data_IF_511399532358
#
_entry.id   IF_511399532358
#
_cell.length_a   1.000
_cell.length_b   1.000
_cell.length_c   1.000
_cell.angle_alpha   90.00
_cell.angle_beta   90.00
_cell.angle_gamma   90.00
#
_symmetry.space_group_name_H-M   'P 1'
#
loop_
_entity.id
_entity.type
_entity.pdbx_description
1 polymer ?
#
# COMPACT_ATOMS: atom_id res chain seq x y z
N UNK A 1 6.70 -12.61 15.06
CA UNK A 1 6.03 -11.29 14.83
C UNK A 1 5.16 -11.75 14.06
N UNK A 2 3.68 -10.83 13.97
CA UNK A 2 2.87 -10.61 12.83
C UNK A 2 3.06 -9.77 12.22
N UNK A 3 2.78 -9.76 10.90
CA UNK A 3 3.26 -8.91 9.83
C UNK A 3 1.88 -8.27 8.82
N UNK A 4 1.70 -7.03 8.50
CA UNK A 4 0.53 -6.15 8.25
C UNK A 4 1.05 -5.45 7.31
N UNK A 5 0.27 -5.33 6.04
CA UNK A 5 0.34 -4.20 5.07
C UNK A 5 -0.76 -3.01 5.45
N UNK A 6 -0.27 -2.12 5.29
CA UNK A 6 -0.79 -0.86 5.99
C UNK A 6 -2.27 -0.42 4.76
N UNK A 7 -2.29 0.28 4.09
CA UNK A 7 -3.48 0.49 3.18
C UNK A 7 -4.64 -0.48 2.47
N UNK A 8 -5.53 -0.22 2.68
CA UNK A 8 -7.17 -1.46 2.90
C UNK A 8 -6.80 -2.65 3.81
N UNK A 9 -5.89 -2.23 4.65
CA UNK A 9 -5.91 -3.70 5.72
C UNK A 9 -5.78 -2.64 6.78
N UNK A 10 -4.84 -2.61 7.26
CA UNK A 10 -4.49 -1.28 8.61
C UNK A 10 -5.33 0.05 8.66
N UNK A 11 -5.33 0.52 7.68
CA UNK A 11 -5.87 1.77 7.22
C UNK A 11 -7.25 1.18 6.09
N UNK A 12 -8.52 1.55 6.10
CA UNK A 12 -9.74 1.29 5.67
C UNK A 12 -9.26 1.54 4.11
N UNK A 13 -8.75 2.89 4.07
CA UNK A 13 -8.28 3.30 2.53
C UNK A 13 -7.07 3.58 2.41
N UNK A 14 -6.25 4.28 0.80
CA UNK A 14 -5.21 4.18 0.87
C UNK A 14 -4.78 5.73 1.34
N UNK A 15 -4.04 5.61 2.04
CA UNK A 15 -3.03 6.70 2.83
C UNK A 15 -2.56 8.10 1.81
N UNK A 16 -1.96 6.99 0.98
CA UNK A 16 -1.56 8.27 -0.28
C UNK A 16 -2.47 8.92 -0.89
N UNK A 17 -3.23 8.22 -1.30
CA UNK A 17 -4.95 8.71 -2.21
C UNK A 17 -4.84 10.40 -0.88
N UNK A 18 -5.55 10.08 -0.02
CA UNK A 18 -6.09 10.57 0.96
C UNK A 18 -5.62 11.59 1.82
N UNK A 19 -4.08 11.47 1.70
CA UNK A 19 -3.22 12.35 1.87
C UNK A 19 -2.64 13.62 0.31
N UNK A 20 -2.99 12.82 -0.81
CA UNK A 20 -3.11 13.42 -2.02
C UNK A 20 -5.07 14.50 -1.95
N UNK A 21 -5.90 14.37 -1.36
CA UNK A 21 -6.74 15.01 -1.43
C UNK A 21 -6.87 15.70 -0.09
N UNK A 22 -5.75 15.27 0.41
CA UNK A 22 -5.79 16.40 2.28
C UNK A 22 -5.01 17.43 1.69
N UNK A 23 -4.42 17.35 0.41
CA UNK A 23 -3.26 18.38 -0.38
C UNK A 23 -3.81 19.47 -0.77
N UNK A 24 -4.48 18.29 -1.64
CA UNK A 24 -5.44 18.80 -2.56
C UNK A 24 -5.94 19.94 -2.17
N UNK A 25 -7.26 19.74 -1.10
CA UNK A 25 -8.18 20.79 -0.61
C UNK A 25 -7.56 22.18 0.04
N UNK A 26 -6.41 21.59 0.27
CA UNK A 26 -5.46 22.98 1.44
C UNK A 26 -4.77 23.87 0.07
N UNK A 27 -4.36 23.64 -1.00
CA UNK A 27 -3.48 24.05 -1.89
C UNK A 27 -3.97 23.58 -3.46
N UNK A 28 -5.11 23.94 -3.80
CA UNK A 28 -6.03 23.84 -5.07
C UNK A 28 -4.73 23.75 -5.94
N UNK A 29 -3.89 24.59 -6.10
CA UNK A 29 -2.63 25.06 -7.08
C UNK A 29 -2.28 23.33 -7.22
N UNK A 30 -2.15 22.36 -6.43
CA UNK A 30 -2.03 20.90 -6.68
C UNK A 30 -2.52 20.02 -8.14
N UNK A 31 -4.02 21.02 -8.19
CA UNK A 31 -5.07 20.15 -9.25
C UNK A 31 -4.15 21.18 -10.91
N UNK A 32 -3.38 21.62 -10.91
CA UNK A 32 -2.81 21.90 -12.37
C UNK A 32 -1.36 20.71 -12.80
N UNK A 33 -1.54 19.91 -11.62
CA UNK A 33 -0.86 18.70 -11.78
C UNK A 33 -1.64 17.33 -12.66
N UNK A 34 -2.83 17.44 -12.53
CA UNK A 34 -3.91 16.83 -12.59
C UNK A 34 -3.75 16.19 -14.68
N UNK A 35 -3.59 17.29 -14.98
CA UNK A 35 -3.44 16.83 -16.84
C UNK A 35 -2.30 16.11 -17.00
N UNK A 36 -0.91 16.36 -16.69
CA UNK A 36 0.54 15.20 -16.09
C UNK A 36 -0.15 13.62 -15.85
N UNK A 37 -0.96 14.01 -14.54
CA UNK A 37 -1.17 12.76 -13.92
C UNK A 37 -1.97 11.55 -14.44
N UNK A 38 -3.22 12.02 -14.59
CA UNK A 38 -3.88 11.60 -15.85
C UNK A 38 -3.14 11.32 -17.13
N UNK A 39 -2.64 11.49 -17.60
CA UNK A 39 -1.66 11.60 -18.32
C UNK A 39 -1.07 10.18 -18.47
N UNK A 40 0.06 10.10 -17.45
CA UNK A 40 0.68 9.16 -16.82
C UNK A 40 0.11 7.95 -16.37
N UNK A 41 -0.89 8.26 -15.61
CA UNK A 41 -1.75 6.77 -15.50
C UNK A 41 -2.35 6.04 -16.74
N UNK A 42 -2.68 6.95 -17.60
CA UNK A 42 -3.11 6.31 -19.13
C UNK A 42 -1.85 4.85 -19.32
N UNK A 43 -0.94 6.03 -19.27
CA UNK A 43 0.35 5.20 -19.94
C UNK A 43 0.55 4.15 -18.79
N UNK A 44 0.37 3.97 -17.39
CA UNK A 44 0.47 3.01 -17.05
C UNK A 44 -1.01 1.87 -17.36
N UNK A 45 -1.88 1.92 -17.28
CA UNK A 45 -2.76 1.53 -17.59
C UNK A 45 -2.46 0.74 -19.26
N UNK A 46 -2.24 1.17 -20.09
CA UNK A 46 -1.76 0.90 -21.43
C UNK A 46 -0.37 0.05 -21.17
N UNK A 47 0.27 -0.45 -19.87
CA UNK A 47 1.66 -0.95 -19.74
C UNK A 47 2.74 -0.39 -20.36
N UNK A 48 2.76 0.88 -20.76
CA UNK A 48 3.48 1.45 -21.32
C UNK A 48 4.48 2.12 -20.31
N UNK A 49 4.52 2.08 -18.86
CA UNK A 49 5.19 2.62 -17.76
C UNK A 49 4.95 1.87 -16.71
N UNK A 50 5.95 1.52 -15.94
CA UNK A 50 5.86 0.61 -15.05
C UNK A 50 4.88 1.37 -13.42
N UNK A 51 4.41 0.46 -12.55
CA UNK A 51 4.24 0.65 -11.61
C UNK A 51 4.58 1.93 -10.57
N UNK A 52 6.09 1.62 -10.23
CA UNK A 52 6.88 2.76 -9.74
C UNK A 52 7.15 4.06 -10.28
N UNK A 53 7.42 3.73 -11.74
CA UNK A 53 7.66 5.38 -12.65
C UNK A 53 6.21 6.53 -12.43
N UNK A 54 4.52 5.27 -12.60
CA UNK A 54 3.98 6.06 -12.40
C UNK A 54 3.53 6.41 -11.23
N UNK A 55 3.80 5.96 -9.54
CA UNK A 55 4.02 6.21 -8.82
C UNK A 55 4.84 7.67 -8.57
N UNK A 56 5.92 7.73 -9.33
CA UNK A 56 7.27 8.67 -9.43
C UNK A 56 6.53 10.41 -9.71
N UNK A 57 5.48 9.96 -10.91
CA UNK A 57 4.85 10.61 -11.39
C UNK A 57 3.72 11.43 -10.84
N UNK A 58 2.91 10.57 -10.13
CA UNK A 58 1.93 11.06 -9.11
C UNK A 58 2.42 11.49 -7.78
N UNK A 59 3.95 11.73 -7.79
CA UNK A 59 4.16 12.24 -6.25
C UNK A 59 4.77 13.41 -6.37
N UNK A 60 4.51 13.75 -7.45
CA UNK A 60 5.51 15.26 -8.38
C UNK A 60 4.58 16.46 -7.26
N UNK A 61 3.26 15.77 -6.84
CA UNK A 61 2.37 17.26 -6.00
C UNK A 61 3.18 17.06 -4.48
N UNK A 62 3.73 16.57 -3.97
CA UNK A 62 4.99 16.28 -3.03
C UNK A 62 6.00 17.96 -3.11
N UNK A 63 6.49 18.63 -4.41
CA UNK A 63 7.14 19.58 -4.42
C UNK A 63 5.95 20.70 -4.08
N UNK A 64 4.90 20.64 -3.68
CA UNK A 64 3.96 21.98 -3.77
C UNK A 64 3.13 21.87 -1.62
N UNK A 65 3.85 20.83 -1.30
CA UNK A 65 3.80 20.86 0.43
C UNK A 65 4.79 21.53 0.75
N UNK A 66 4.55 22.97 1.27
CA UNK A 66 5.72 23.34 2.36
C UNK A 66 6.66 22.71 3.55
N UNK A 67 5.62 22.38 4.53
CA UNK A 67 6.30 21.16 5.33
C UNK A 67 5.97 20.29 4.84
N UNK A 68 5.87 18.95 4.87
CA UNK A 68 5.82 18.00 4.70
C UNK A 68 5.61 16.98 5.68
N UNK A 69 6.80 17.96 7.17
CA UNK A 69 6.21 16.50 8.59
C UNK A 69 5.21 17.16 8.95
N UNK A 70 4.98 18.43 8.84
CA UNK A 70 4.13 19.22 9.46
C UNK A 70 2.37 19.23 8.81
N UNK A 71 2.22 19.16 8.14
CA UNK A 71 1.35 18.44 6.49
C UNK A 71 1.03 16.59 6.89
N UNK A 72 2.16 15.56 7.31
CA UNK A 72 1.61 14.52 7.50
C UNK A 72 1.05 14.38 8.88
N UNK A 73 1.41 14.91 9.96
CA UNK A 73 0.87 15.35 11.00
C UNK A 73 -0.61 15.49 11.89
N UNK A 74 -0.95 16.87 11.07
CA UNK A 74 -1.90 17.42 10.55
C UNK A 74 -2.82 16.05 9.75
N UNK A 75 -2.44 15.26 9.03
CA UNK A 75 -3.14 14.24 7.96
C UNK A 75 -3.95 13.31 9.10
N UNK A 76 -2.62 12.83 9.94
CA UNK A 76 -3.43 11.50 10.50
C UNK A 76 -4.36 12.01 11.52
N UNK A 77 -3.85 13.13 12.11
CA UNK A 77 -4.88 14.03 13.25
C UNK A 77 -5.97 13.61 13.05
N UNK A 78 -6.80 14.17 11.66
CA UNK A 78 -7.52 14.19 11.14
C UNK A 78 -8.45 12.74 10.76
N UNK A 79 -7.47 11.76 10.26
CA UNK A 79 -7.75 10.70 9.53
C UNK A 79 -7.29 9.17 9.95
N UNK A 80 -6.93 9.80 11.70
CA UNK A 80 -6.58 8.33 12.47
C UNK A 80 -8.02 7.84 12.56
N UNK A 81 -9.27 7.99 12.38
CA UNK A 81 -10.65 7.18 12.73
C UNK A 81 -10.90 6.09 11.74
N UNK A 82 -9.83 6.03 10.17
CA UNK A 82 -9.86 5.60 9.09
C UNK A 82 -8.86 4.15 9.71
N UNK A 83 -8.07 3.80 10.45
CA UNK A 83 -7.54 2.92 11.44
C UNK A 83 -8.90 1.71 11.57
N UNK A 84 -8.18 0.45 11.30
CA UNK A 84 -9.32 -0.56 11.14
C UNK A 84 -9.43 -1.13 12.53
N UNK A 85 -10.43 -0.93 13.70
CA UNK A 85 -10.87 -1.42 14.65
C UNK A 85 -10.36 -2.98 15.43
N UNK A 86 -10.61 -3.77 14.23
CA UNK A 86 -10.12 -5.35 14.06
C UNK A 86 -8.79 -5.22 14.31
N UNK A 87 -7.89 -4.09 13.89
CA UNK A 87 -6.26 -3.93 13.58
C UNK A 87 -6.15 -3.73 15.15
N UNK A 88 -6.78 -2.71 15.62
CA UNK A 88 -6.53 -2.31 17.43
C UNK A 88 -6.73 -3.08 18.53
N UNK A 89 -7.72 -4.12 17.89
CA UNK A 89 -7.83 -5.32 19.04
C UNK A 89 -7.28 -6.29 18.99
N UNK A 90 -6.44 -6.69 18.37
CA UNK A 90 -5.77 -7.56 18.25
C UNK A 90 -3.94 -6.94 18.03
N UNK A 91 -3.77 -5.83 17.68
CA UNK A 91 -2.52 -5.03 18.22
C UNK A 91 -1.46 -5.93 18.55
N UNK A 92 -0.07 -5.59 18.58
CA UNK A 92 0.72 -6.28 19.14
C UNK A 92 1.65 -5.38 19.37
N UNK A 93 3.22 -5.25 20.28
CA UNK A 93 4.14 -3.97 20.31
C UNK A 93 5.29 -5.22 19.11
N UNK A 94 5.28 -6.12 18.85
CA UNK A 94 5.91 -6.63 18.09
C UNK A 94 5.76 -6.68 16.10
N UNK A 95 4.51 -6.16 16.17
CA UNK A 95 3.86 -6.00 14.96
C UNK A 95 4.92 -5.25 14.07
N UNK A 96 4.88 -6.02 12.75
CA UNK A 96 6.00 -5.66 11.61
C UNK A 96 4.80 -5.00 10.71
N UNK A 97 5.17 -3.58 10.07
CA UNK A 97 3.85 -3.24 9.43
C UNK A 97 5.26 -3.08 7.99
N UNK A 98 4.90 -3.62 6.61
CA UNK A 98 5.49 -3.98 5.48
C UNK A 98 4.54 -3.43 4.48
N UNK A 99 4.61 -1.98 3.61
CA UNK A 99 3.77 -0.81 3.01
C UNK A 99 4.91 -0.70 2.05
N UNK A 100 3.94 -0.49 0.74
CA UNK A 100 4.52 0.15 -0.50
C UNK A 100 4.41 1.73 -0.55
N UNK A 101 3.48 2.20 0.51
CA UNK A 101 3.33 3.79 0.84
C UNK A 101 4.65 4.06 1.19
N UNK A 102 5.00 6.01 0.90
CA UNK A 102 5.91 5.89 1.58
C UNK A 102 5.91 6.55 3.17
N UNK A 103 7.26 5.68 3.39
CA UNK A 103 7.58 5.33 4.83
C UNK A 103 7.43 6.81 5.53
N UNK A 104 7.89 8.09 5.10
CA UNK A 104 8.18 9.62 5.61
C UNK A 104 6.01 9.38 6.15
N UNK A 105 5.59 8.86 5.23
CA UNK A 105 3.77 9.39 5.63
C UNK A 105 3.42 8.40 6.69
N UNK A 106 3.61 7.29 6.29
CA UNK A 106 3.32 6.03 7.77
C UNK A 106 3.71 5.88 9.05
N UNK A 107 5.28 6.88 8.97
CA UNK A 107 6.27 7.28 10.48
C UNK A 107 5.03 7.51 11.62
N UNK A 108 4.35 8.73 11.42
CA UNK A 108 3.63 9.50 12.18
C UNK A 108 2.60 8.39 12.62
N UNK A 109 2.01 7.93 12.34
CA UNK A 109 0.79 7.06 12.35
C UNK A 109 1.47 5.78 13.35
N UNK A 110 2.29 4.96 12.86
CA UNK A 110 3.02 3.85 13.26
C UNK A 110 3.49 4.07 14.59
N UNK A 111 4.46 5.21 15.14
CA UNK A 111 4.58 5.93 16.05
C UNK A 111 3.00 5.99 17.11
N UNK A 112 2.63 6.61 16.76
CA UNK A 112 1.12 6.95 17.07
C UNK A 112 0.13 6.00 18.03
N UNK A 113 0.78 4.75 17.07
CA UNK A 113 -0.19 3.41 17.06
C UNK A 113 0.69 2.52 18.01
N UNK A 114 1.73 3.13 18.50
CA UNK A 114 2.84 2.29 19.38
C UNK A 114 3.48 0.95 18.34
N UNK A 115 3.60 0.89 16.68
CA UNK A 115 4.21 0.08 16.25
C UNK A 115 5.87 0.74 15.76
N UNK A 116 6.63 -0.57 16.57
CA UNK A 116 7.91 -0.25 16.63
C UNK A 116 8.06 -0.56 15.19
N UNK A 117 7.92 -1.66 14.76
CA UNK A 117 8.68 -1.90 13.19
C UNK A 117 7.79 -1.29 11.94
N UNK A 118 8.30 -0.76 10.99
CA UNK A 118 7.57 -0.10 10.03
C UNK A 118 8.75 -0.55 8.20
N UNK A 119 8.89 -1.43 7.58
CA UNK A 119 9.30 -1.26 6.19
C UNK A 119 8.35 -0.98 5.12
N UNK A 120 8.39 0.65 4.94
CA UNK A 120 8.12 0.86 3.49
C UNK A 120 9.02 1.79 2.47
N UNK A 121 7.80 2.17 1.51
CA UNK A 121 8.74 2.72 0.23
C UNK A 121 9.65 3.64 0.85
N UNK A 122 10.94 3.61 0.47
CA UNK A 122 11.84 4.81 0.83
C UNK A 122 11.37 6.10 -0.27
N UNK A 123 10.89 7.49 -0.11
CA UNK A 123 10.93 8.59 -1.09
C UNK A 123 10.68 9.47 -0.31
N UNK A 124 11.48 10.43 -1.55
CA UNK A 124 12.07 11.63 -0.53
C UNK A 124 10.84 12.48 -0.79
N UNK A 125 10.51 13.24 0.37
CA UNK A 125 9.47 13.84 0.75
C UNK A 125 9.40 15.27 -0.26
N UNK A 126 10.61 15.97 -0.41
CA UNK A 126 10.96 17.18 -1.67
C UNK A 126 10.46 17.13 -2.80
N UNK A 127 11.05 15.56 -3.59
CA UNK A 127 10.61 15.17 -4.75
C UNK A 127 9.75 14.39 -5.18
N UNK A 128 9.64 13.53 -4.50
CA UNK A 128 8.54 12.64 -4.91
C UNK A 128 9.29 11.11 -5.40
N UNK A 129 10.62 11.30 -5.51
CA UNK A 129 11.32 10.13 -6.05
C UNK A 129 11.78 8.91 -4.85
N UNK A 130 11.94 7.82 -5.48
CA UNK A 130 12.06 6.64 -4.71
C UNK A 130 13.52 6.90 -4.83
N UNK A 131 14.15 6.20 -3.34
CA UNK A 131 15.53 6.60 -3.03
C UNK A 131 15.81 5.12 -2.68
N UNK A 132 15.26 4.29 -3.08
CA UNK A 132 15.28 2.82 -3.21
C UNK A 132 14.24 2.00 -4.11
N UNK A 133 14.22 0.74 -4.22
CA UNK A 133 13.12 0.04 -4.64
C UNK A 133 11.46 0.53 -4.36
N UNK A 134 10.94 0.56 -4.66
CA UNK A 134 9.01 0.46 -4.40
C UNK A 134 9.21 -1.20 -3.00
N UNK A 135 8.35 -1.11 -2.05
CA UNK A 135 8.47 -1.72 -1.55
C UNK A 135 6.89 -2.93 -1.37
N UNK A 136 6.69 -3.52 -2.73
CA UNK A 136 5.66 -4.47 -3.36
C UNK A 136 6.05 -5.65 -3.89
N UNK A 137 5.30 -6.77 -3.65
CA UNK A 137 5.63 -7.82 -4.05
C UNK A 137 6.59 -8.70 -3.27
N UNK A 138 7.57 -9.05 -4.23
CA UNK A 138 9.19 -9.75 -3.64
C UNK A 138 9.77 -8.91 -3.36
N UNK A 139 9.76 -7.68 -3.22
CA UNK A 139 10.98 -6.54 -2.33
C UNK A 139 10.32 -6.54 -1.08
N UNK A 140 8.88 -7.00 -0.42
CA UNK A 140 8.37 -6.81 0.70
C UNK A 140 9.31 -8.40 1.63
N UNK A 141 9.48 -9.45 1.22
CA UNK A 141 10.16 -10.45 1.35
C UNK A 141 11.60 -10.03 1.80
N UNK A 142 11.86 -9.60 0.59
CA UNK A 142 13.64 -9.19 0.53
C UNK A 142 13.96 -8.48 1.76
N UNK A 143 13.26 -7.39 2.18
CA UNK A 143 13.21 -6.31 3.29
C UNK A 143 13.23 -6.74 4.69
N UNK A 144 12.03 -8.30 4.52
CA UNK A 144 11.75 -8.79 5.99
C UNK A 144 13.06 -9.50 6.01
N UNK A 145 13.12 -10.29 5.67
CA UNK A 145 14.92 -10.74 5.17
C UNK A 145 15.87 -10.67 6.03
N UNK A 146 16.14 -9.11 5.08
CA UNK A 146 17.40 -8.42 5.34
C UNK A 146 17.34 -8.25 7.02
N UNK A 147 15.68 -7.01 7.55
CA UNK A 147 15.77 -6.53 8.36
C UNK A 147 15.91 -7.25 9.70
N UNK A 148 14.72 -8.59 9.69
CA UNK A 148 14.57 -9.75 10.49
C UNK A 148 15.72 -10.91 10.11
N UNK A 149 16.54 -11.43 10.04
CA UNK A 149 16.67 -12.87 9.17
C UNK A 149 16.61 -13.96 10.42
N UNK A 150 16.29 -14.77 9.54
CA UNK A 150 15.32 -16.29 10.61
C UNK A 150 13.99 -15.86 11.49
N UNK A 151 13.60 -14.43 10.74
CA UNK A 151 12.70 -14.15 12.17
C UNK A 151 11.04 -15.24 10.92
N UNK A 152 10.10 -15.75 12.13
CA UNK A 152 9.17 -16.50 11.74
C UNK A 152 7.87 -15.42 11.72
N UNK A 153 7.21 -15.54 10.81
CA UNK A 153 5.84 -14.48 10.66
C UNK A 153 5.15 -15.85 11.01
N UNK A 154 4.11 -15.34 11.95
CA UNK A 154 3.28 -15.75 12.47
C UNK A 154 2.03 -15.97 11.74
N UNK A 155 1.23 -14.78 11.73
CA UNK A 155 0.15 -14.03 10.74
C UNK A 155 0.74 -13.26 9.79
N UNK A 156 -0.21 -13.16 8.17
CA UNK A 156 -0.10 -12.29 7.59
C UNK A 156 -1.06 -11.79 7.09
N UNK A 157 -1.57 -10.26 7.18
CA UNK A 157 -2.50 -9.68 6.58
C UNK A 157 -2.48 -8.47 5.48
N UNK A 158 -3.09 -8.47 4.05
CA UNK A 158 -2.95 -7.91 3.29
C UNK A 158 -4.15 -7.69 2.43
N UNK A 159 -4.15 -6.31 2.05
CA UNK A 159 -5.76 -6.53 0.94
C UNK A 159 -5.63 -6.69 -0.49
N UNK A 160 -3.95 -7.36 -0.97
CA UNK A 160 -3.95 -7.57 -2.51
C UNK A 160 -3.12 -8.79 -2.57
N UNK A 161 -3.17 -10.02 -3.63
CA UNK A 161 -2.45 -10.88 -3.93
C UNK A 161 -1.30 -10.41 -4.40
N UNK A 162 -0.91 -9.23 -4.80
CA UNK A 162 0.50 -8.88 -5.01
C UNK A 162 1.35 -9.34 -4.15
N UNK A 163 0.85 -9.77 -2.70
CA UNK A 163 1.76 -9.67 -1.47
C UNK A 163 1.56 -11.37 -1.59
N UNK A 164 1.17 -12.22 -2.28
CA UNK A 164 1.69 -14.08 -1.80
C UNK A 164 2.82 -14.16 -1.75
N UNK A 165 3.62 -13.81 -2.22
CA UNK A 165 5.26 -14.30 -2.08
C UNK A 165 5.68 -14.00 -0.32
N UNK A 166 4.89 -13.29 0.32
CA UNK A 166 4.72 -12.68 1.56
C UNK A 166 3.67 -13.75 2.72
N UNK A 167 2.79 -13.90 2.11
CA UNK A 167 1.77 -14.63 2.85
C UNK A 167 2.19 -16.20 2.47
N UNK A 168 2.79 -16.83 1.67
CA UNK A 168 3.74 -17.48 1.61
C UNK A 168 4.80 -18.29 3.18
N UNK A 169 5.47 -17.02 3.40
CA UNK A 169 6.09 -17.20 4.62
C UNK A 169 5.32 -17.50 5.83
N UNK A 170 4.07 -17.43 5.69
CA UNK A 170 3.60 -16.95 7.26
C UNK A 170 2.63 -18.14 7.18
N UNK A 171 2.90 -18.67 8.92
CA UNK A 171 2.25 -19.30 9.32
C UNK A 171 0.57 -19.22 9.03
N UNK A 172 0.17 -18.57 8.81
CA UNK A 172 -1.58 -18.08 8.86
C UNK A 172 -1.44 -16.81 7.80
N UNK A 173 -1.91 -16.98 6.65
CA UNK A 173 -2.53 -15.84 5.89
C UNK A 173 -4.12 -14.95 5.59
N UNK A 174 -4.45 -13.83 5.87
CA UNK A 174 -5.37 -13.26 5.44
C UNK A 174 -4.95 -12.37 4.32
N UNK A 175 -6.24 -12.42 3.44
CA UNK A 175 -6.55 -11.42 2.38
C UNK A 175 -7.61 -10.49 3.36
N UNK A 176 -7.81 -8.85 3.31
CA UNK A 176 -8.69 -8.13 4.27
C UNK A 176 -9.44 -7.87 3.26
N UNK A 177 -10.87 -7.50 3.38
CA UNK A 177 -11.74 -6.56 2.10
C UNK A 177 -12.91 -6.53 3.03
N UNK A 178 -12.93 -5.30 2.81
CA UNK A 178 -13.47 -4.37 3.46
C UNK A 178 -14.22 -4.83 5.18
N UNK A 179 -12.35 -4.76 5.68
CA UNK A 179 -12.06 -4.78 7.05
C UNK A 179 -12.69 -6.42 7.53
N UNK A 180 -13.04 -7.40 6.86
CA UNK A 180 -13.10 -8.74 7.09
C UNK A 180 -11.67 -9.63 6.72
N UNK A 181 -11.20 -10.33 7.37
CA UNK A 181 -10.68 -11.46 7.60
C UNK A 181 -10.94 -12.74 6.79
N UNK A 182 -10.45 -12.95 5.23
CA UNK A 182 -10.47 -14.26 4.49
C UNK A 182 -9.54 -15.20 4.44
N UNK A 183 -9.86 -16.11 4.16
CA UNK A 183 -8.46 -17.13 4.70
C UNK A 183 -7.79 -17.34 2.92
N UNK A 184 -6.56 -16.82 3.09
CA UNK A 184 -5.58 -16.75 1.59
C UNK A 184 -5.46 -17.22 0.20
N UNK A 185 -5.38 -18.60 0.99
CA UNK A 185 -5.88 -19.58 -0.14
C UNK A 185 -6.83 -19.69 -0.56
N UNK A 186 -7.93 -19.65 0.34
CA UNK A 186 -9.39 -20.14 -0.51
C UNK A 186 -9.82 -18.85 -1.79
N UNK A 187 -9.13 -17.27 -1.03
CA UNK A 187 -9.69 -16.56 -1.82
C UNK A 187 -8.72 -16.76 -2.78
N UNK A 188 -7.62 -16.94 -2.74
CA UNK A 188 -6.11 -17.02 -4.22
C UNK A 188 -6.90 -18.17 -5.43
N UNK A 189 -7.67 -19.07 -4.90
CA UNK A 189 -8.10 -19.90 -5.46
C UNK A 189 -9.38 -19.51 -6.18
N UNK A 190 -10.15 -18.72 -5.46
CA UNK A 190 -11.33 -18.35 -6.17
C UNK A 190 -11.20 -17.13 -7.46
N UNK A 191 -10.35 -16.58 -7.10
CA UNK A 191 -9.80 -15.39 -7.95
C UNK A 191 -9.26 -15.94 -9.15
N UNK A 192 -8.64 -17.40 -8.41
CA UNK A 192 -7.30 -17.39 -10.38
C UNK A 192 -9.17 -18.28 -11.17
N UNK A 193 -10.26 -18.94 -10.53
CA UNK A 193 -11.21 -19.53 -11.51
C UNK A 193 -12.05 -18.22 -11.93
N UNK A 194 -11.84 -16.86 -11.54
CA UNK A 194 -12.32 -16.27 -11.98
C UNK A 194 -11.93 -15.54 -13.08
N UNK A 195 -10.50 -15.05 -13.39
CA UNK A 195 -10.00 -15.03 -13.92
C UNK A 195 -9.92 -15.90 -15.36
N UNK A 196 -9.63 -17.42 -15.17
CA UNK A 196 -9.76 -18.27 -16.05
C UNK A 196 -11.05 -18.41 -16.89
N UNK A 197 -12.45 -18.04 -16.45
CA UNK A 197 -13.87 -17.85 -16.83
C UNK A 197 -13.82 -16.59 -17.28
N UNK A 198 -12.99 -15.72 -17.01
CA UNK A 198 -13.21 -14.07 -18.07
C UNK A 198 -12.67 -14.33 -18.93
N UNK A 199 -10.81 -15.06 -19.12
CA UNK A 199 -10.12 -15.37 -20.25
C UNK A 199 -11.12 -16.51 -21.18
N UNK A 200 -12.12 -17.15 -20.84
CA UNK A 200 -12.66 -18.28 -21.53
C UNK A 200 -13.88 -17.30 -22.38
N UNK A 201 -14.61 -16.25 -21.91
CA UNK A 201 -15.33 -15.99 -22.52
C UNK A 201 -14.75 -15.03 -23.45
N UNK A 202 -13.83 -14.30 -23.22
CA UNK A 202 -13.14 -13.06 -24.26
C UNK A 202 -12.74 -13.59 -25.67
N UNK A 203 -12.29 -14.89 -25.40
CA UNK A 203 -11.38 -15.95 -25.99
C UNK A 203 -12.84 -16.00 -27.44
N UNK A 204 -14.12 -17.07 -26.70
CA UNK A 204 -15.43 -17.07 -26.68
C UNK A 204 -16.00 -16.26 -28.20
N UNK A 205 -15.79 -14.88 -27.66
CA UNK A 205 -16.19 -13.60 -28.13
C UNK A 205 -15.45 -13.22 -29.86
N UNK A 206 -14.25 -13.62 -29.38
CA UNK A 206 -13.03 -13.39 -30.40
C UNK A 206 -13.32 -13.99 -31.64
N UNK A 207 -14.44 -15.38 -31.84
CA UNK A 207 -14.50 -16.19 -32.66
C UNK A 207 -15.88 -16.57 -33.42
N UNK A 208 -16.91 -15.13 -32.57
CA UNK A 208 -17.93 -14.70 -33.41
C UNK A 208 -17.57 -13.23 -34.18
#
# INVERSE_FOLDING_TARGET
MNVYDFDQTIYRRDSTADFYFYCLARRPRIAFLLPMQGFHFARYLLGRISKTAFKERFYRFFTKVPDMDAWVEDFWRTHRSGISAWYLAQQRADDLVISASPEFLLRPICRELGISHLLASRVDPKTGKYTGKNCHGREKVRRLRAAFPGAEVGEFCSDSLSDTPLAELAGKSYIIKKERKLDWAAFAHSARRREKKLQKYADTERFL
#
